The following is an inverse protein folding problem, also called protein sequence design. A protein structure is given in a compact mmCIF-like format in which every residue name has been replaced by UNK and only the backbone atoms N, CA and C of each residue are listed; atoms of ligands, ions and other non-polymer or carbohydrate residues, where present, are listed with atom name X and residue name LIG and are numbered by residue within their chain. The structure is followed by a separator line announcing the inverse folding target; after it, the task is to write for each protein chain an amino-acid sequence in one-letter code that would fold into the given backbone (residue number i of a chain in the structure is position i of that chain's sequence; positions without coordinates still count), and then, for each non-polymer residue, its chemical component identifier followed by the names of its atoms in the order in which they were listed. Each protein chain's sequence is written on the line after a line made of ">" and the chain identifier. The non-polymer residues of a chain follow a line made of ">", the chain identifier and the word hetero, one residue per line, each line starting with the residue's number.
data_IF_234917047506
#
_entry.id   IF_234917047506
#
_cell.length_a   1.000
_cell.length_b   1.000
_cell.length_c   1.000
_cell.angle_alpha   90.00
_cell.angle_beta   90.00
_cell.angle_gamma   90.00
#
_symmetry.space_group_name_H-M   'P 1'
#
loop_
_entity.id
_entity.type
_entity.pdbx_description
1 polymer ?
#
# COMPACT_ATOMS: atom_id res chain seq x y z
N UNK A 1 9.99 -36.82 -34.97
CA UNK A 1 8.46 -36.05 -34.37
C UNK A 1 8.12 -36.10 -32.71
N UNK A 2 8.08 -37.56 -31.91
CA UNK A 2 7.58 -36.87 -31.17
C UNK A 2 8.57 -36.61 -30.26
N UNK A 3 9.77 -36.80 -30.14
CA UNK A 3 10.89 -35.38 -29.43
C UNK A 3 10.67 -33.83 -29.88
N UNK A 4 10.70 -33.79 -31.23
CA UNK A 4 10.49 -32.51 -31.34
C UNK A 4 8.86 -31.95 -30.81
N UNK A 5 7.82 -32.34 -30.94
CA UNK A 5 6.32 -31.85 -29.87
C UNK A 5 6.91 -31.39 -28.90
N UNK A 6 7.38 -32.97 -27.80
CA UNK A 6 7.73 -32.52 -26.55
C UNK A 6 8.58 -31.18 -25.83
N UNK A 7 9.57 -31.04 -27.11
CA UNK A 7 10.70 -29.82 -26.73
C UNK A 7 9.52 -28.31 -27.55
N UNK A 8 8.85 -28.56 -28.19
CA UNK A 8 7.99 -26.90 -28.34
C UNK A 8 6.99 -26.91 -27.65
N UNK A 9 6.52 -28.03 -27.04
CA UNK A 9 5.07 -27.59 -25.59
C UNK A 9 6.11 -27.40 -24.71
N UNK A 10 7.10 -27.93 -23.95
CA UNK A 10 8.18 -27.46 -23.08
C UNK A 10 8.27 -25.83 -23.28
N UNK A 11 8.88 -24.98 -24.19
CA UNK A 11 9.66 -23.94 -25.22
C UNK A 11 7.58 -23.05 -25.14
N UNK A 12 6.66 -23.61 -25.11
CA UNK A 12 5.44 -23.11 -24.99
C UNK A 12 5.27 -22.61 -23.94
N UNK A 13 4.89 -23.44 -22.68
CA UNK A 13 4.92 -23.56 -21.50
C UNK A 13 5.81 -22.10 -20.59
N UNK A 14 6.47 -22.55 -20.84
CA UNK A 14 7.85 -21.19 -20.20
C UNK A 14 7.84 -19.81 -20.62
N UNK A 15 6.91 -19.72 -22.28
CA UNK A 15 6.78 -18.52 -22.84
C UNK A 15 5.70 -17.43 -22.54
N UNK A 16 4.36 -18.95 -21.96
CA UNK A 16 3.34 -18.61 -21.43
C UNK A 16 3.08 -18.37 -19.65
N UNK A 17 4.80 -18.77 -19.00
CA UNK A 17 4.53 -18.39 -17.34
C UNK A 17 5.08 -17.20 -17.10
N UNK A 18 5.85 -16.24 -18.47
CA UNK A 18 6.83 -15.53 -18.26
C UNK A 18 5.84 -13.91 -18.16
N UNK A 19 4.49 -14.47 -19.32
CA UNK A 19 3.59 -13.12 -19.79
C UNK A 19 2.75 -12.74 -18.36
N UNK A 20 2.62 -13.50 -17.74
CA UNK A 20 1.90 -13.20 -16.10
C UNK A 20 2.93 -12.61 -15.00
N UNK A 21 3.40 -12.12 -15.06
CA UNK A 21 4.26 -11.97 -13.88
C UNK A 21 4.58 -10.05 -14.01
N UNK A 22 3.74 -9.97 -14.82
CA UNK A 22 4.01 -8.29 -14.91
C UNK A 22 3.50 -7.32 -14.07
N UNK A 23 2.81 -7.29 -12.99
CA UNK A 23 1.80 -6.07 -11.95
C UNK A 23 2.51 -5.15 -12.91
N UNK A 24 1.10 -4.52 -13.14
CA UNK A 24 0.97 -3.00 -13.57
C UNK A 24 1.68 -2.11 -12.69
N UNK A 25 2.50 -1.49 -12.91
CA UNK A 25 2.86 -0.37 -11.58
C UNK A 25 1.80 0.39 -12.24
N UNK A 26 0.96 1.12 -10.84
CA UNK A 26 -0.06 2.09 -10.79
C UNK A 26 0.31 3.69 -10.60
N UNK A 27 0.64 4.35 -11.77
CA UNK A 27 1.30 5.58 -12.06
C UNK A 27 0.59 6.57 -11.83
N UNK A 28 0.40 7.48 -11.10
CA UNK A 28 0.02 8.72 -10.63
C UNK A 28 -0.71 9.65 -11.60
N UNK A 29 -1.81 9.75 -11.82
CA UNK A 29 -2.63 10.38 -12.95
C UNK A 29 -1.62 11.72 -13.64
N UNK A 30 -0.97 12.56 -12.87
CA UNK A 30 -0.67 13.78 -12.82
C UNK A 30 0.85 13.83 -12.51
N UNK A 31 1.52 14.41 -13.03
CA UNK A 31 2.79 14.76 -12.35
C UNK A 31 2.81 15.79 -10.90
N UNK A 32 3.80 14.90 -10.17
CA UNK A 32 3.89 15.47 -8.44
C UNK A 32 4.89 16.74 -8.81
N UNK A 33 5.54 16.43 -9.39
CA UNK A 33 7.27 17.49 -9.83
C UNK A 33 7.57 17.94 -8.19
N UNK A 34 7.57 17.43 -7.45
CA UNK A 34 8.10 17.26 -6.02
C UNK A 34 7.60 17.89 -5.15
N UNK A 35 5.87 18.58 -5.33
CA UNK A 35 4.83 18.91 -4.60
C UNK A 35 4.64 18.20 -3.62
N UNK A 36 4.42 18.92 -2.46
CA UNK A 36 3.51 17.79 -1.27
C UNK A 36 2.39 17.11 -1.62
N UNK A 37 2.23 16.29 -1.03
CA UNK A 37 0.50 15.65 -1.66
C UNK A 37 -0.66 16.51 -1.51
N UNK A 38 -0.46 16.54 0.19
CA UNK A 38 -1.51 17.72 0.67
C UNK A 38 -1.88 19.28 -0.37
N UNK A 39 -0.89 19.78 -1.18
CA UNK A 39 -1.36 20.13 -1.79
C UNK A 39 -2.64 20.31 -3.10
N UNK A 40 -2.91 19.56 -3.51
CA UNK A 40 -3.62 18.69 -4.18
C UNK A 40 -4.61 17.87 -3.52
N UNK A 41 -4.39 16.94 -2.71
CA UNK A 41 -5.21 16.25 -2.39
C UNK A 41 -6.36 16.57 -0.83
N UNK A 42 -5.60 17.70 -0.15
CA UNK A 42 -6.63 18.31 0.71
C UNK A 42 -7.57 18.78 0.64
N UNK A 43 -8.65 18.69 1.37
CA UNK A 43 -10.39 19.65 0.64
C UNK A 43 -9.62 21.23 0.49
N UNK A 44 -10.58 21.74 -0.87
CA UNK A 44 -10.04 22.85 -1.05
C UNK A 44 -9.05 22.95 -1.95
N UNK A 45 -8.29 22.70 -2.05
CA UNK A 45 -6.70 22.67 -3.32
C UNK A 45 -7.65 23.23 -4.56
N UNK A 46 -6.65 24.13 -4.90
CA UNK A 46 -7.24 25.14 -6.39
C UNK A 46 -6.51 24.48 -7.54
N UNK A 47 -5.70 23.56 -7.08
CA UNK A 47 -5.01 22.56 -8.28
C UNK A 47 -6.15 21.07 -8.70
N UNK A 48 -6.35 21.14 -10.15
CA UNK A 48 -7.10 19.50 -10.31
C UNK A 48 -6.49 18.67 -9.12
N UNK A 49 -8.08 18.08 -8.77
CA UNK A 49 -7.41 16.70 -7.98
C UNK A 49 -8.78 16.19 -7.86
N UNK A 50 -8.87 14.86 -7.85
CA UNK A 50 -10.25 13.67 -8.04
C UNK A 50 -10.91 14.29 -6.86
N UNK A 51 -12.59 14.32 -7.23
CA UNK A 51 -13.66 14.40 -5.78
C UNK A 51 -13.75 13.52 -4.86
N UNK A 52 -12.58 13.15 -4.65
CA UNK A 52 -12.15 12.01 -3.49
C UNK A 52 -11.02 12.58 -2.15
N UNK A 53 -11.37 13.35 -1.65
CA UNK A 53 -10.26 14.00 -0.82
C UNK A 53 -10.95 13.31 0.47
N UNK A 54 -11.00 11.61 0.91
CA UNK A 54 -11.62 10.99 1.56
C UNK A 54 -10.56 10.60 2.15
N UNK A 55 -9.14 10.03 1.28
CA UNK A 55 -8.20 9.61 1.94
C UNK A 55 -7.12 10.10 2.83
N UNK A 56 -6.88 11.40 2.17
CA UNK A 56 -6.62 12.47 2.52
C UNK A 56 -7.61 13.13 4.29
N UNK A 57 -8.24 13.03 4.32
CA UNK A 57 -9.55 13.35 5.53
C UNK A 57 -9.36 12.80 6.45
N UNK A 58 -9.12 10.98 6.24
CA UNK A 58 -8.93 9.80 6.98
C UNK A 58 -7.53 10.19 7.53
N UNK A 59 -6.27 10.03 6.92
CA UNK A 59 -4.94 10.70 7.25
C UNK A 59 -4.63 11.58 7.96
N UNK A 60 -5.18 13.10 7.80
CA UNK A 60 -5.42 14.39 8.77
C UNK A 60 -5.99 13.79 10.30
N UNK A 61 -7.22 13.46 10.36
CA UNK A 61 -7.56 12.71 11.76
C UNK A 61 -6.89 11.41 12.57
N UNK A 62 -6.25 10.85 11.49
CA UNK A 62 -5.38 9.73 12.28
C UNK A 62 -4.27 10.37 12.81
N UNK A 63 -3.55 9.35 13.87
CA UNK A 63 -2.64 9.75 14.69
C UNK A 63 -1.12 9.86 13.52
N UNK A 64 -1.36 9.25 12.34
CA UNK A 64 -0.20 9.85 11.18
C UNK A 64 -0.73 11.03 10.80
N UNK A 65 -1.35 11.79 10.50
CA UNK A 65 -1.46 13.17 10.23
C UNK A 65 -1.60 13.83 10.93
N UNK A 66 -1.62 13.44 12.70
CA UNK A 66 -1.65 14.73 13.98
C UNK A 66 0.16 14.94 14.53
N UNK A 67 0.68 13.93 13.93
CA UNK A 67 2.26 13.85 13.75
C UNK A 67 2.58 14.37 12.56
N UNK A 68 2.02 14.59 11.49
CA UNK A 68 2.75 15.09 10.25
C UNK A 68 3.58 14.29 9.40
N UNK A 69 2.92 12.45 9.40
CA UNK A 69 3.92 11.67 9.12
C UNK A 69 3.30 11.64 7.62
N UNK A 70 3.91 12.49 6.57
CA UNK A 70 3.73 12.54 5.13
C UNK A 70 3.68 11.03 4.46
N UNK A 71 2.61 11.30 3.53
CA UNK A 71 1.79 10.27 2.53
C UNK A 71 3.07 9.87 1.75
N UNK A 72 3.88 10.62 1.31
CA UNK A 72 5.49 9.86 1.28
C UNK A 72 6.57 8.91 1.86
N UNK A 73 5.87 9.05 3.09
CA UNK A 73 6.66 7.98 3.56
C UNK A 73 6.13 6.62 3.91
N UNK A 74 4.77 6.49 3.15
CA UNK A 74 3.94 5.40 3.17
C UNK A 74 4.28 4.77 1.81
N UNK A 75 3.95 5.94 0.86
CA UNK A 75 3.57 5.86 -0.51
C UNK A 75 4.69 5.89 -1.31
N UNK A 76 5.59 6.31 -0.99
CA UNK A 76 6.91 6.63 -2.06
C UNK A 76 6.87 8.10 -2.53
N UNK A 77 7.92 8.50 -3.28
CA UNK A 77 7.70 9.31 -4.15
C UNK A 77 7.39 9.59 -5.36
N UNK A 78 7.43 10.56 -6.24
CA UNK A 78 6.93 10.20 -7.60
C UNK A 78 7.28 8.88 -8.41
N UNK A 79 8.94 9.18 -8.42
CA UNK A 79 9.54 7.68 -9.11
C UNK A 79 9.41 6.41 -8.57
N UNK A 80 8.83 6.47 -7.62
CA UNK A 80 8.42 4.86 -6.61
C UNK A 80 6.91 4.76 -5.98
N UNK A 81 6.06 5.60 -6.53
CA UNK A 81 4.97 5.95 -6.09
C UNK A 81 3.91 4.43 -5.73
N UNK A 82 3.42 4.26 -5.11
CA UNK A 82 2.82 3.13 -5.09
C UNK A 82 1.04 3.43 -4.15
N UNK A 83 0.23 3.21 -4.83
CA UNK A 83 -0.94 3.39 -3.78
C UNK A 83 -1.02 2.70 -2.76
N UNK A 84 -0.95 1.37 -2.99
CA UNK A 84 -1.24 -0.09 -1.67
C UNK A 84 0.24 0.23 -1.35
N UNK A 85 1.06 0.73 -0.32
CA UNK A 85 2.18 0.21 0.92
C UNK A 85 2.73 -0.82 1.10
N UNK A 86 3.44 -1.40 1.02
CA UNK A 86 4.01 -2.74 1.40
C UNK A 86 4.20 -2.36 2.65
N UNK A 87 3.50 -3.30 3.92
CA UNK A 87 3.26 -3.74 4.91
C UNK A 87 4.78 -3.25 5.97
N UNK A 88 5.66 -3.44 5.13
CA UNK A 88 7.20 -3.41 5.65
C UNK A 88 7.17 -2.44 5.84
N UNK A 89 7.22 -1.04 5.53
CA UNK A 89 6.68 -0.10 5.93
C UNK A 89 5.89 0.19 7.20
N UNK A 90 5.30 0.05 7.70
CA UNK A 90 4.43 -0.27 8.53
C UNK A 90 5.53 -0.89 10.01
N UNK A 91 5.95 -1.84 9.46
CA UNK A 91 6.83 -2.68 10.43
C UNK A 91 7.61 -1.94 10.87
N UNK A 92 8.60 -0.57 9.63
CA UNK A 92 9.54 -0.44 10.10
C UNK A 92 9.73 0.47 11.38
N UNK A 93 8.72 1.17 11.99
CA UNK A 93 8.11 1.74 12.93
C UNK A 93 7.16 1.27 13.87
N UNK A 94 6.55 0.13 13.14
CA UNK A 94 5.35 -0.87 14.36
C UNK A 94 5.92 -2.05 14.19
N UNK A 95 6.89 -2.32 15.22
CA UNK A 95 7.75 -4.01 14.91
C UNK A 95 6.55 -4.69 15.61
N UNK A 96 6.01 -4.14 16.78
CA UNK A 96 5.80 -5.01 17.57
C UNK A 96 4.06 -5.89 17.08
N UNK A 97 3.46 -5.00 16.23
CA UNK A 97 2.13 -4.99 16.01
C UNK A 97 2.16 -6.06 14.53
N UNK A 98 3.63 -6.54 14.50
CA UNK A 98 3.36 -8.45 13.68
C UNK A 98 3.03 -9.41 14.78
N UNK A 99 2.59 -9.05 16.12
CA UNK A 99 2.55 -9.90 16.43
C UNK A 99 0.55 -10.07 16.47
N UNK A 100 -0.25 -9.29 16.19
CA UNK A 100 -1.55 -9.21 16.06
C UNK A 100 -2.12 -10.06 14.62
N UNK A 101 -1.16 -9.77 13.96
CA UNK A 101 -1.33 -10.25 12.21
C UNK A 101 -0.96 -11.94 12.64
N UNK A 102 0.02 -12.61 13.49
CA UNK A 102 0.35 -13.51 13.54
C UNK A 102 -0.77 -14.74 14.35
N UNK A 103 -1.06 -14.17 15.32
CA UNK A 103 -2.28 -14.67 16.75
C UNK A 103 -3.21 -15.46 15.95
N UNK A 104 -3.80 -14.71 14.78
CA UNK A 104 -5.88 -15.32 14.39
C UNK A 104 -5.39 -15.70 13.27
N UNK A 105 -3.66 -16.43 12.62
CA UNK A 105 -4.01 -16.86 11.42
C UNK A 105 -2.90 -17.81 11.42
N UNK A 106 -3.28 -19.23 11.66
CA UNK A 106 -2.91 -20.33 11.22
C UNK A 106 -2.65 -21.05 10.08
N UNK A 107 -3.63 -20.13 9.08
CA UNK A 107 -3.88 -20.52 7.79
C UNK A 107 -4.11 -19.87 6.50
N UNK A 108 -4.09 -18.25 6.53
CA UNK A 108 -4.21 -17.45 5.62
C UNK A 108 -2.72 -17.69 4.86
N UNK A 109 -2.79 -18.13 3.44
CA UNK A 109 -1.68 -17.81 2.45
C UNK A 109 -1.48 -16.55 2.55
N UNK A 110 -0.62 -16.18 2.41
CA UNK A 110 0.17 -14.63 2.12
C UNK A 110 -0.68 -13.40 1.68
N UNK A 111 -1.20 -12.55 3.09
CA UNK A 111 -1.92 -11.37 2.59
C UNK A 111 -3.33 -10.64 3.24
N UNK A 112 -3.06 -11.10 4.45
CA UNK A 112 -3.63 -9.84 5.00
C UNK A 112 -3.07 -8.59 5.57
N UNK A 113 -3.06 -7.88 4.56
CA UNK A 113 -3.15 -6.25 5.04
C UNK A 113 -3.52 -6.03 6.25
N UNK A 114 -3.23 -4.86 6.95
CA UNK A 114 -3.57 -4.52 8.15
C UNK A 114 -5.18 -4.00 7.63
N UNK A 115 -5.22 -3.21 6.16
CA UNK A 115 -6.38 -2.52 5.38
C UNK A 115 -7.43 -3.85 5.36
N UNK A 116 -7.21 -4.76 5.56
CA UNK A 116 -8.11 -6.15 5.34
C UNK A 116 -9.14 -5.93 5.99
N UNK A 117 -8.79 -5.54 7.46
CA UNK A 117 -10.12 -5.04 8.49
C UNK A 117 -9.81 -3.86 9.50
N UNK A 118 -9.14 -2.73 9.09
CA UNK A 118 -8.69 -2.06 9.32
C UNK A 118 -9.14 -0.96 8.34
N UNK A 119 -9.66 0.07 8.61
CA UNK A 119 -10.22 1.45 7.94
C UNK A 119 -8.43 2.13 7.04
N UNK A 120 -8.47 1.91 6.30
CA UNK A 120 -7.02 2.65 5.36
C UNK A 120 -6.71 4.04 5.79
N UNK A 121 -5.55 4.13 6.28
CA UNK A 121 -5.12 5.63 6.74
C UNK A 121 -5.09 6.10 8.04
N UNK A 122 -6.06 5.02 8.91
CA UNK A 122 -6.86 5.09 10.11
C UNK A 122 -6.68 3.94 10.61
N UNK A 123 -5.23 3.27 11.30
CA UNK A 123 -4.85 2.04 11.64
C UNK A 123 -5.54 1.93 13.33
N UNK A 124 -6.23 1.44 13.78
CA UNK A 124 -6.50 1.16 15.33
C UNK A 124 -6.46 -0.37 15.72
N UNK A 125 -5.29 -0.50 16.26
CA UNK A 125 -4.58 -2.24 16.67
C UNK A 125 -5.65 -2.65 17.82
N UNK A 126 -6.36 -2.18 18.38
CA UNK A 126 -7.69 -2.31 19.46
C UNK A 126 -8.48 -1.26 20.41
N UNK A 127 -9.47 -1.54 20.61
CA UNK A 127 -9.72 -0.77 22.01
C UNK A 127 -8.80 -0.40 23.45
N UNK A 128 -8.24 -1.86 23.38
CA UNK A 128 -7.43 -1.74 24.70
C UNK A 128 -5.93 -1.65 23.93
N UNK A 129 -5.40 -1.49 23.60
CA UNK A 129 -3.60 -0.78 22.89
C UNK A 129 -3.75 0.22 23.32
N UNK A 130 -3.19 0.68 24.47
CA UNK A 130 -2.53 2.05 25.28
C UNK A 130 -2.15 2.43 23.64
N UNK A 131 -2.33 3.64 23.24
CA UNK A 131 -1.50 4.31 21.95
C UNK A 131 -0.11 4.62 22.43
N UNK A 132 0.87 4.00 21.40
CA UNK A 132 2.16 4.50 21.67
C UNK A 132 2.69 5.97 21.72
N UNK A 133 1.49 6.60 21.05
CA UNK A 133 1.43 7.87 20.34
C UNK A 133 -0.11 8.52 21.12
N UNK A 134 -0.29 9.07 22.19
CA UNK A 134 -0.55 9.93 23.50
C UNK A 134 -0.29 11.42 22.84
N UNK A 135 -1.73 11.83 22.91
CA UNK A 135 -1.81 13.20 22.99
C UNK A 135 -1.75 14.11 24.05
#
# INVERSE_FOLDING_TARGET
>A
MKQSIIFLTLLFSLIFSVAYAQTAKVEHPLPINGKDCAVCHAPGSTEETPADSAAYQEWESSMHGLNSVKCVTCHGEESTFKADSDINICLSCHPQETTVINKKVESADYGLVCSACHKVHNFTVTEEATPVHTK
#
